data_IF_694863355490
#
_entry.id   IF_694863355490
#
_cell.length_a   1.000
_cell.length_b   1.000
_cell.length_c   1.000
_cell.angle_alpha   90.00
_cell.angle_beta   90.00
_cell.angle_gamma   90.00
#
_symmetry.space_group_name_H-M   'P 1'
#
loop_
_entity.id
_entity.type
_entity.pdbx_description
1 polymer ?
#
# COMPACT_ATOMS: atom_id res chain seq x y z
N UNK A 1 -34.46 -8.53 5.68
CA UNK A 1 -35.52 -9.58 5.43
C UNK A 1 -35.29 -10.72 4.32
N UNK A 2 -36.20 -11.57 4.02
CA UNK A 2 -35.91 -12.76 3.08
C UNK A 2 -36.67 -12.13 1.84
N UNK A 3 -36.43 -12.69 0.90
CA UNK A 3 -36.65 -11.91 -0.31
C UNK A 3 -37.03 -12.54 -1.05
N UNK A 4 -37.93 -12.72 -1.99
CA UNK A 4 -37.87 -14.04 -3.13
C UNK A 4 -37.75 -13.26 -4.65
N UNK A 5 -36.54 -13.64 -4.89
CA UNK A 5 -36.31 -13.04 -6.33
C UNK A 5 -35.62 -13.59 -7.39
N UNK A 6 -35.95 -12.84 -8.78
CA UNK A 6 -36.01 -13.56 -9.62
C UNK A 6 -34.53 -14.03 -10.23
N UNK A 7 -33.62 -13.40 -10.03
CA UNK A 7 -31.95 -14.09 -9.83
C UNK A 7 -31.20 -14.13 -8.81
N UNK A 8 -30.32 -14.91 -8.67
CA UNK A 8 -29.09 -15.17 -7.47
C UNK A 8 -27.82 -15.27 -8.28
N UNK A 9 -26.75 -15.23 -7.66
CA UNK A 9 -25.57 -15.54 -7.89
C UNK A 9 -24.65 -15.52 -7.00
N UNK A 10 -23.43 -16.18 -7.33
CA UNK A 10 -22.02 -16.16 -6.60
C UNK A 10 -22.30 -16.82 -5.20
N UNK A 11 -22.92 -16.60 -4.50
CA UNK A 11 -22.71 -17.48 -3.04
C UNK A 11 -24.67 -17.92 -2.67
N UNK A 12 -25.08 -19.22 -2.59
CA UNK A 12 -26.25 -19.55 -2.38
C UNK A 12 -26.36 -20.82 -1.85
N UNK A 13 -27.21 -21.31 -1.27
CA UNK A 13 -27.12 -22.44 -0.18
C UNK A 13 -28.47 -23.23 -1.13
N UNK A 14 -28.84 -24.49 -1.16
CA UNK A 14 -29.66 -25.38 -2.28
C UNK A 14 -30.25 -26.43 -1.35
N UNK A 15 -31.28 -26.23 -0.94
CA UNK A 15 -32.02 -27.94 0.00
C UNK A 15 -31.52 -29.63 -0.74
N UNK A 16 -30.56 -29.81 -0.11
CA UNK A 16 -30.19 -31.46 -0.70
C UNK A 16 -31.22 -32.33 -1.54
N UNK A 17 -32.39 -32.08 -1.04
CA UNK A 17 -33.40 -33.04 -1.36
C UNK A 17 -33.49 -32.95 -3.09
N UNK A 18 -33.35 -31.56 -3.60
CA UNK A 18 -33.62 -31.18 -4.82
C UNK A 18 -32.67 -31.87 -5.49
N UNK A 19 -30.95 -31.91 -5.39
CA UNK A 19 -30.10 -32.82 -6.13
C UNK A 19 -31.00 -34.55 -6.41
N UNK A 20 -31.74 -35.04 -5.48
CA UNK A 20 -31.67 -36.23 -5.85
C UNK A 20 -33.48 -36.14 -6.93
N UNK A 21 -34.22 -35.20 -6.81
CA UNK A 21 -35.53 -35.16 -7.71
C UNK A 21 -34.70 -35.06 -9.15
N UNK A 22 -35.71 -36.10 -10.06
CA UNK A 22 -35.19 -35.75 -11.42
C UNK A 22 -35.50 -34.62 -12.19
N UNK A 23 -37.06 -34.24 -11.79
CA UNK A 23 -37.76 -33.44 -12.14
C UNK A 23 -37.13 -31.66 -11.49
N UNK A 24 -36.83 -31.46 -10.28
CA UNK A 24 -36.36 -30.67 -10.12
C UNK A 24 -34.57 -30.41 -9.66
N UNK A 25 -33.86 -31.03 -10.25
CA UNK A 25 -32.15 -30.85 -10.38
C UNK A 25 -32.24 -29.60 -10.53
N UNK A 26 -31.35 -29.21 -10.21
CA UNK A 26 -30.50 -27.52 -10.42
C UNK A 26 -29.86 -27.71 -11.54
N UNK A 27 -29.90 -27.27 -13.32
CA UNK A 27 -29.27 -26.92 -14.10
C UNK A 27 -28.60 -25.82 -14.38
N UNK A 28 -27.62 -26.08 -14.80
CA UNK A 28 -26.45 -25.06 -15.22
C UNK A 28 -26.60 -24.48 -16.95
N UNK A 29 -27.30 -25.17 -17.52
CA UNK A 29 -27.73 -25.09 -18.92
C UNK A 29 -28.41 -25.20 -19.69
N UNK A 30 -29.28 -23.95 -20.34
CA UNK A 30 -30.40 -23.42 -20.80
C UNK A 30 -30.04 -22.85 -22.34
N UNK A 31 -30.05 -23.33 -23.51
CA UNK A 31 -30.23 -22.55 -24.62
C UNK A 31 -28.11 -22.00 -24.61
N UNK A 32 -28.69 -20.85 -25.01
CA UNK A 32 -27.32 -20.00 -24.86
C UNK A 32 -27.10 -18.54 -23.46
N UNK A 33 -27.89 -19.40 -22.81
CA UNK A 33 -27.48 -18.34 -21.74
C UNK A 33 -26.43 -18.46 -21.01
N UNK A 34 -25.67 -17.71 -20.44
CA UNK A 34 -24.53 -17.35 -19.53
C UNK A 34 -25.52 -18.88 -18.07
N UNK A 35 -24.04 -19.13 -17.15
CA UNK A 35 -24.74 -20.51 -16.14
C UNK A 35 -25.45 -20.08 -15.35
N UNK A 36 -24.98 -18.11 -14.66
CA UNK A 36 -26.00 -17.53 -13.44
C UNK A 36 -27.16 -17.84 -14.04
N UNK A 37 -27.31 -17.03 -15.49
CA UNK A 37 -28.64 -16.82 -15.97
C UNK A 37 -29.41 -18.17 -16.37
N UNK A 38 -29.21 -18.88 -16.98
CA UNK A 38 -29.51 -20.54 -17.12
C UNK A 38 -29.97 -20.94 -15.83
N UNK A 39 -29.02 -20.88 -14.44
CA UNK A 39 -29.48 -21.61 -13.17
C UNK A 39 -31.11 -21.07 -13.03
N UNK A 40 -30.71 -19.74 -12.92
CA UNK A 40 -31.72 -18.82 -12.26
C UNK A 40 -33.40 -18.83 -12.96
N UNK A 41 -32.88 -19.10 -14.60
CA UNK A 41 -33.87 -19.39 -15.48
C UNK A 41 -34.90 -21.30 -15.09
N UNK A 42 -34.13 -21.75 -15.18
CA UNK A 42 -34.38 -23.28 -14.95
C UNK A 42 -35.20 -23.42 -13.87
N UNK A 43 -34.48 -22.53 -12.06
CA UNK A 43 -35.20 -22.51 -10.82
C UNK A 43 -36.68 -22.34 -11.19
N UNK A 44 -36.93 -20.67 -11.87
CA UNK A 44 -38.11 -20.19 -11.53
C UNK A 44 -39.26 -21.34 -12.84
N UNK A 45 -38.78 -21.93 -13.89
CA UNK A 45 -39.57 -22.80 -14.62
C UNK A 45 -40.12 -23.80 -14.01
N UNK A 46 -39.08 -24.44 -12.73
CA UNK A 46 -39.24 -25.71 -11.71
C UNK A 46 -40.45 -25.32 -11.23
N UNK A 47 -40.68 -23.61 -10.79
CA UNK A 47 -41.25 -23.33 -9.52
C UNK A 47 -40.92 -23.32 -8.46
N UNK A 48 -39.19 -23.31 -8.01
CA UNK A 48 -38.80 -22.73 -7.24
C UNK A 48 -38.02 -21.20 -6.58
N UNK A 49 -38.46 -21.19 -5.96
CA UNK A 49 -38.05 -19.79 -5.09
C UNK A 49 -36.77 -19.53 -4.77
N UNK A 50 -36.03 -18.50 -5.47
CA UNK A 50 -34.87 -17.94 -4.72
C UNK A 50 -34.68 -17.06 -3.80
N UNK A 51 -34.24 -17.19 -2.42
CA UNK A 51 -34.54 -16.42 -1.52
C UNK A 51 -32.80 -15.96 -1.43
N UNK A 52 -33.06 -14.20 -1.09
CA UNK A 52 -31.71 -13.46 -0.51
C UNK A 52 -32.52 -12.82 0.75
N UNK A 53 -31.51 -12.80 1.37
CA UNK A 53 -31.72 -12.77 3.17
C UNK A 53 -30.42 -11.56 3.19
N UNK A 54 -30.69 -10.11 3.72
CA UNK A 54 -30.28 -8.78 4.44
C UNK A 54 -30.53 -8.77 5.51
N UNK A 55 -30.80 -9.97 6.49
CA UNK A 55 -30.82 -9.85 8.02
C UNK A 55 -29.51 -9.35 8.59
N UNK A 56 -28.51 -10.01 7.82
CA UNK A 56 -27.37 -9.50 8.44
C UNK A 56 -26.69 -9.57 7.21
N UNK A 57 -24.94 -9.14 7.93
CA UNK A 57 -24.06 -8.44 6.85
C UNK A 57 -23.38 -9.78 6.76
N UNK A 58 -22.97 -10.65 5.34
CA UNK A 58 -22.74 -11.57 5.39
C UNK A 58 -21.18 -11.77 4.76
N UNK A 59 -21.04 -10.72 4.46
CA UNK A 59 -19.47 -10.67 3.44
C UNK A 59 -19.93 -9.24 2.24
N UNK A 60 -19.33 -9.11 1.08
CA UNK A 60 -18.53 -8.42 -0.26
C UNK A 60 -18.46 -9.27 -0.94
N UNK A 61 -18.67 -8.15 -2.11
CA UNK A 61 -18.09 -8.69 -3.63
C UNK A 61 -17.15 -8.22 -4.05
N UNK A 62 -15.79 -8.99 -4.19
CA UNK A 62 -14.81 -8.10 -5.05
C UNK A 62 -15.16 -7.84 -6.11
N UNK A 63 -14.60 -6.65 -6.83
CA UNK A 63 -14.17 -6.41 -8.46
C UNK A 63 -13.03 -7.19 -9.36
N UNK A 64 -13.20 -8.39 -9.69
CA UNK A 64 -12.12 -8.98 -10.51
C UNK A 64 -11.84 -8.11 -11.63
N UNK A 65 -12.52 -6.98 -11.96
CA UNK A 65 -12.42 -6.60 -13.61
C UNK A 65 -10.71 -5.52 -13.63
N UNK A 66 -10.29 -5.37 -12.83
CA UNK A 66 -8.76 -4.93 -12.65
C UNK A 66 -7.59 -5.38 -12.73
N UNK A 67 -7.59 -6.73 -12.27
CA UNK A 67 -7.15 -7.53 -11.79
C UNK A 67 -5.81 -8.13 -12.56
N UNK A 68 -4.80 -7.90 -12.88
CA UNK A 68 -3.94 -8.15 -14.05
C UNK A 68 -3.11 -9.34 -13.45
N UNK A 69 -3.55 -10.70 -13.21
CA UNK A 69 -2.50 -11.39 -12.93
C UNK A 69 -0.83 -11.81 -13.89
N UNK A 70 -0.90 -11.09 -14.83
CA UNK A 70 1.03 -10.39 -15.03
C UNK A 70 1.79 -9.87 -14.12
N UNK A 71 1.03 -8.64 -13.40
CA UNK A 71 2.25 -8.28 -12.22
C UNK A 71 2.44 -9.13 -11.24
N UNK A 72 3.71 -8.79 -10.72
CA UNK A 72 4.74 -9.37 -9.78
C UNK A 72 3.61 -8.44 -8.05
N UNK A 73 3.15 -9.88 -7.36
CA UNK A 73 1.64 -9.51 -6.38
C UNK A 73 0.69 -8.30 -6.84
N UNK A 74 -0.12 -9.15 -7.32
CA UNK A 74 -0.70 -8.21 -8.73
C UNK A 74 -2.00 -7.59 -7.32
N UNK A 75 -2.28 -8.26 -6.38
CA UNK A 75 -3.25 -7.44 -5.33
C UNK A 75 -2.96 -6.72 -4.63
N UNK A 76 -1.49 -6.02 -4.34
CA UNK A 76 -0.67 -4.55 -4.49
C UNK A 76 -1.40 -3.70 -5.18
N UNK A 77 -1.86 -3.42 -6.40
CA UNK A 77 -2.40 -2.81 -7.44
C UNK A 77 -3.42 -2.85 -6.69
N UNK A 78 -4.56 -3.37 -6.45
CA UNK A 78 -6.25 -3.21 -5.73
C UNK A 78 -6.82 -2.52 -5.27
N UNK A 79 -5.59 -1.24 -4.98
CA UNK A 79 -6.08 -0.51 -3.76
C UNK A 79 -7.32 0.59 -4.11
N UNK A 80 -7.91 0.50 -5.08
CA UNK A 80 -8.91 1.12 -5.36
C UNK A 80 -9.92 0.59 -5.78
N UNK A 81 -9.94 -0.65 -6.52
CA UNK A 81 -11.25 -1.68 -6.85
C UNK A 81 -11.82 -2.23 -5.73
N UNK A 82 -10.58 -2.69 -4.82
CA UNK A 82 -11.12 -3.70 -3.93
C UNK A 82 -10.44 -2.72 -2.54
N UNK A 83 -10.61 -1.77 -2.43
CA UNK A 83 -9.91 -1.05 -1.32
C UNK A 83 -9.91 -1.78 0.05
N UNK A 84 -11.13 -2.28 0.59
CA UNK A 84 -11.64 -2.63 1.71
C UNK A 84 -10.44 -4.38 1.85
N UNK A 85 -10.24 -5.27 1.21
CA UNK A 85 -9.85 -6.28 1.18
C UNK A 85 -8.16 -5.91 0.77
N UNK A 86 -8.03 -4.84 0.28
CA UNK A 86 -6.58 -4.16 0.27
C UNK A 86 -6.05 -4.02 1.56
N UNK A 87 -6.82 -3.12 2.43
CA UNK A 87 -6.60 -2.98 3.53
C UNK A 87 -6.36 -3.43 4.69
N UNK A 88 -7.11 -4.59 4.73
CA UNK A 88 -6.85 -6.12 5.53
C UNK A 88 -5.67 -6.35 5.60
N UNK A 89 -4.90 -6.64 4.26
CA UNK A 89 -4.23 -6.97 3.74
C UNK A 89 -2.96 -6.25 3.69
N UNK A 90 -2.88 -4.73 3.81
CA UNK A 90 -1.43 -3.97 3.54
C UNK A 90 -1.55 -2.86 4.47
N UNK A 91 -2.44 -2.74 5.23
CA UNK A 91 -2.75 -1.79 6.53
C UNK A 91 -2.25 -2.58 7.80
N UNK A 92 -1.42 -1.67 8.70
CA UNK A 92 -0.93 -2.29 9.86
C UNK A 92 -2.18 -2.37 10.80
N UNK A 93 -2.38 -3.20 11.54
CA UNK A 93 -3.79 -3.83 12.06
C UNK A 93 -3.90 -2.47 13.58
N UNK A 94 -2.43 -1.89 14.03
CA UNK A 94 -2.83 -0.73 15.19
C UNK A 94 -2.46 0.77 13.88
N UNK A 95 -2.71 0.75 12.63
CA UNK A 95 -3.20 2.12 12.15
C UNK A 95 -3.95 2.87 12.78
N UNK A 96 -5.30 2.03 12.69
CA UNK A 96 -6.51 3.03 13.08
C UNK A 96 -6.26 3.49 14.33
N UNK A 97 -5.48 2.86 15.39
CA UNK A 97 -4.99 4.13 16.85
C UNK A 97 -4.39 4.90 16.54
N UNK A 98 -3.79 4.83 15.53
CA UNK A 98 -3.37 6.60 15.50
C UNK A 98 -3.76 7.31 15.09
N UNK A 99 -4.81 7.19 14.47
CA UNK A 99 -6.41 8.37 14.68
C UNK A 99 -6.98 8.89 15.55
N UNK A 100 -7.00 7.83 16.45
CA UNK A 100 -7.53 8.47 17.81
C UNK A 100 -7.48 9.34 18.15
N UNK A 101 -8.13 10.65 18.35
CA UNK A 101 -7.74 11.78 19.18
C UNK A 101 -7.01 11.51 19.76
N UNK A 102 -7.27 10.70 21.38
CA UNK A 102 -6.48 10.78 22.27
C UNK A 102 -5.02 10.18 22.32
N UNK A 103 -4.51 9.51 21.36
CA UNK A 103 -3.70 8.42 20.73
C UNK A 103 -2.25 9.75 20.56
N UNK A 104 -1.74 9.33 21.67
CA UNK A 104 -0.15 10.26 21.06
C UNK A 104 0.82 9.31 20.37
N UNK A 105 1.06 10.14 19.21
CA UNK A 105 2.12 9.56 18.16
C UNK A 105 3.39 9.40 18.32
N UNK A 106 4.25 8.58 18.76
CA UNK A 106 5.53 8.36 18.81
C UNK A 106 6.45 9.51 18.44
N UNK A 107 7.12 10.95 18.60
CA UNK A 107 7.97 11.29 18.97
C UNK A 107 9.49 11.35 19.12
N UNK A 108 10.19 10.63 18.25
CA UNK A 108 11.87 10.05 18.86
C UNK A 108 13.17 11.08 18.52
N UNK A 109 12.68 12.22 17.87
CA UNK A 109 13.00 13.71 17.00
C UNK A 109 12.36 14.71 17.70
N UNK A 110 12.57 15.87 17.81
CA UNK A 110 12.03 17.01 18.23
C UNK A 110 10.79 17.15 16.18
N UNK A 111 9.65 16.98 16.51
CA UNK A 111 9.11 17.25 14.92
C UNK A 111 9.06 16.04 14.00
N UNK A 112 10.23 15.02 14.98
CA UNK A 112 9.95 13.61 13.80
C UNK A 112 8.94 12.69 14.29
N UNK A 113 7.83 12.24 13.73
CA UNK A 113 6.83 11.57 14.29
C UNK A 113 7.24 9.92 13.72
N UNK A 114 7.00 8.53 14.49
CA UNK A 114 6.93 7.58 14.10
C UNK A 114 5.68 6.95 14.46
N UNK A 115 5.32 5.84 13.31
CA UNK A 115 3.90 5.35 13.28
C UNK A 115 3.93 4.11 12.58
N UNK A 116 3.27 3.47 12.87
CA UNK A 116 2.73 1.94 12.16
C UNK A 116 2.14 2.57 11.03
N UNK A 117 2.16 2.09 9.92
CA UNK A 117 1.30 2.27 8.37
C UNK A 117 0.91 0.99 7.69
N UNK A 118 1.97 0.26 7.44
CA UNK A 118 1.85 -0.82 6.35
C UNK A 118 1.87 -2.25 7.25
N UNK A 119 1.50 -3.05 6.97
CA UNK A 119 1.92 -4.83 7.03
C UNK A 119 3.21 -5.34 6.44
N UNK A 120 4.01 -6.35 7.41
CA UNK A 120 5.21 -7.31 6.70
C UNK A 120 4.77 -7.65 5.27
N UNK A 121 3.32 -8.09 5.04
CA UNK A 121 3.05 -8.32 3.69
C UNK A 121 3.03 -7.37 2.96
N UNK A 122 3.00 -6.07 2.81
CA UNK A 122 3.07 -4.91 2.18
C UNK A 122 4.72 -4.78 1.58
N UNK A 123 5.51 -4.12 2.73
CA UNK A 123 6.94 -4.50 2.71
C UNK A 123 7.49 -5.16 1.86
N UNK A 124 7.31 -6.67 2.21
CA UNK A 124 7.33 -7.92 1.37
C UNK A 124 7.33 -7.49 -0.38
N UNK A 125 6.37 -7.43 -0.30
CA UNK A 125 5.52 -6.81 -1.35
C UNK A 125 6.48 -5.78 -2.47
N UNK A 126 6.28 -4.76 -1.67
CA UNK A 126 6.87 -3.86 -2.46
C UNK A 126 8.69 -3.97 -2.57
N UNK A 127 9.27 -4.95 -1.94
CA UNK A 127 10.46 -5.05 -2.33
C UNK A 127 10.67 -6.27 -3.42
N UNK A 128 9.84 -6.82 -3.62
CA UNK A 128 10.00 -8.43 -4.53
C UNK A 128 9.43 -7.37 -5.43
N UNK A 129 8.37 -6.97 -5.68
CA UNK A 129 8.16 -5.88 -7.08
C UNK A 129 9.65 -4.97 -7.34
N UNK A 130 10.40 -4.36 -6.51
CA UNK A 130 11.58 -3.75 -7.15
C UNK A 130 12.58 -4.32 -7.37
N UNK A 131 12.79 -5.25 -6.70
CA UNK A 131 13.58 -6.65 -7.09
C UNK A 131 13.30 -7.00 -8.17
N UNK A 132 11.81 -7.35 -8.58
CA UNK A 132 11.60 -8.31 -10.26
C UNK A 132 11.81 -7.46 -10.95
N UNK A 133 11.66 -5.74 -11.22
CA UNK A 133 12.48 -4.92 -11.77
C UNK A 133 13.47 -4.75 -12.02
N UNK A 134 14.52 -4.83 -11.23
CA UNK A 134 15.91 -4.70 -11.32
C UNK A 134 16.54 -4.14 -11.97
N UNK A 135 15.98 -3.05 -12.31
CA UNK A 135 16.38 -1.64 -13.18
C UNK A 135 17.19 -0.57 -11.85
N UNK A 136 17.69 -1.03 -10.43
CA UNK A 136 18.62 0.10 -9.40
C UNK A 136 19.46 0.93 -10.39
N UNK A 137 18.67 2.46 -10.22
CA UNK A 137 19.85 3.43 -10.88
C UNK A 137 20.96 3.33 -9.91
N UNK A 138 22.58 3.53 -10.64
CA UNK A 138 24.00 3.92 -10.71
C UNK A 138 24.37 4.80 -9.52
N UNK A 139 23.67 5.53 -8.90
CA UNK A 139 24.15 6.97 -8.43
C UNK A 139 25.11 7.21 -9.36
N UNK A 140 25.41 7.36 -10.24
CA UNK A 140 26.38 7.86 -11.33
C UNK A 140 24.95 8.99 -11.95
N UNK A 141 25.27 10.21 -12.35
CA UNK A 141 24.25 10.96 -12.38
C UNK A 141 23.78 10.71 -14.32
N UNK A 142 23.99 9.54 -14.58
CA UNK A 142 23.45 9.25 -16.12
C UNK A 142 22.03 8.78 -16.12
N UNK A 143 21.01 9.52 -16.34
CA UNK A 143 19.69 9.06 -16.26
C UNK A 143 19.27 8.59 -17.65
N UNK A 144 19.51 7.48 -18.01
CA UNK A 144 18.96 6.81 -19.25
C UNK A 144 17.77 6.08 -18.84
N UNK A 145 16.35 6.84 -19.27
CA UNK A 145 15.27 6.38 -18.90
C UNK A 145 14.07 6.08 -17.54
N UNK A 146 13.76 7.62 -17.50
CA UNK A 146 12.75 8.06 -17.50
C UNK A 146 12.43 9.84 -17.26
N UNK A 147 12.25 10.37 -18.59
CA UNK A 147 12.03 11.67 -18.57
C UNK A 147 10.43 12.21 -17.81
N UNK A 148 9.98 12.57 -16.92
CA UNK A 148 9.61 14.18 -16.68
C UNK A 148 9.07 14.89 -15.35
N UNK A 149 10.00 16.02 -15.43
CA UNK A 149 9.49 16.79 -14.75
C UNK A 149 10.87 16.87 -13.68
N UNK A 150 12.15 17.36 -14.47
CA UNK A 150 13.51 18.16 -14.13
C UNK A 150 14.05 18.38 -12.34
N UNK A 151 15.25 18.02 -12.93
CA UNK A 151 16.35 18.69 -12.00
C UNK A 151 16.41 18.82 -10.76
N UNK A 152 16.46 18.56 -9.51
CA UNK A 152 17.80 18.94 -8.67
C UNK A 152 19.13 17.96 -8.34
N UNK A 153 19.72 18.09 -8.06
CA UNK A 153 21.13 17.02 -7.72
C UNK A 153 20.75 16.56 -6.56
N UNK A 154 20.94 15.12 -6.55
CA UNK A 154 21.97 13.99 -5.81
C UNK A 154 22.28 12.81 -6.48
N UNK A 155 23.41 12.63 -6.71
CA UNK A 155 24.08 11.66 -6.82
C UNK A 155 23.55 10.01 -6.03
N UNK A 156 22.27 9.64 -6.17
CA UNK A 156 21.67 8.58 -5.75
C UNK A 156 21.28 7.23 -6.24
N UNK A 157 21.13 6.19 -6.06
CA UNK A 157 20.23 5.07 -6.27
C UNK A 157 19.24 5.11 -5.75
N UNK A 158 18.49 5.43 -6.56
CA UNK A 158 16.66 5.05 -6.34
C UNK A 158 16.29 4.60 -7.84
N UNK A 159 14.94 3.85 -7.35
CA UNK A 159 14.10 3.28 -8.64
C UNK A 159 12.33 4.16 -8.09
N UNK A 160 12.58 5.19 -9.14
CA UNK A 160 11.05 6.13 -9.32
C UNK A 160 10.15 5.26 -8.98
N UNK A 161 9.02 5.29 -8.46
CA UNK A 161 8.09 4.28 -8.56
C UNK A 161 7.06 4.20 -10.31
N UNK A 162 7.41 3.21 -10.40
CA UNK A 162 6.62 3.30 -11.81
C UNK A 162 5.78 4.02 -12.33
N UNK A 163 5.31 4.52 -14.00
CA UNK A 163 4.12 5.32 -13.70
C UNK A 163 2.97 4.45 -13.66
N UNK A 164 3.19 3.06 -13.54
CA UNK A 164 1.55 2.81 -13.71
C UNK A 164 0.76 2.01 -11.66
N UNK A 165 1.97 3.12 -11.02
CA UNK A 165 1.08 2.84 -9.79
C UNK A 165 1.42 4.14 -8.83
N UNK A 166 2.37 4.76 -9.97
CA UNK A 166 2.31 6.38 -9.01
C UNK A 166 0.55 7.22 -8.82
N UNK A 167 -0.07 6.46 -9.68
CA UNK A 167 -2.01 6.86 -8.97
C UNK A 167 -1.97 6.17 -7.59
N UNK A 168 -1.29 4.37 -7.87
CA UNK A 168 -1.87 3.69 -6.29
C UNK A 168 -1.27 4.60 -4.70
N UNK A 169 0.11 4.77 -5.64
CA UNK A 169 0.75 5.85 -3.96
C UNK A 169 0.39 7.29 -3.95
N UNK A 170 -0.17 7.94 -4.70
CA UNK A 170 -0.85 9.00 -4.41
C UNK A 170 -1.83 8.89 -3.68
N UNK A 171 -2.92 8.01 -4.13
CA UNK A 171 -4.48 7.63 -3.29
C UNK A 171 -3.68 6.54 -1.94
N UNK A 172 -2.37 6.27 -1.62
CA UNK A 172 -1.90 5.62 -0.40
C UNK A 172 -1.81 6.68 0.51
N UNK A 173 -1.11 8.17 -0.13
CA UNK A 173 -0.72 8.80 0.58
C UNK A 173 -1.63 9.88 0.91
N UNK A 174 -2.79 9.97 0.11
CA UNK A 174 -4.11 10.41 0.27
C UNK A 174 -4.71 10.26 1.32
N UNK A 175 -4.82 8.47 1.39
CA UNK A 175 -5.70 7.94 2.04
C UNK A 175 -5.31 7.49 3.35
N UNK A 176 -3.68 7.02 3.67
CA UNK A 176 -3.23 7.02 4.67
C UNK A 176 -2.16 7.83 5.38
N UNK A 177 -1.29 8.54 4.65
CA UNK A 177 -0.64 9.78 5.49
C UNK A 177 -0.46 10.99 5.57
N UNK A 178 -1.94 11.69 4.83
CA UNK A 178 -2.28 13.07 5.04
C UNK A 178 -3.62 12.92 6.36
N UNK A 179 -3.91 11.91 6.66
CA UNK A 179 -5.13 11.72 7.97
C UNK A 179 -3.77 11.70 8.94
N UNK A 180 -2.43 11.16 9.07
CA UNK A 180 -1.64 11.71 10.01
C UNK A 180 -1.00 13.10 10.40
N UNK A 181 -0.67 13.18 8.96
CA UNK A 181 -0.47 14.51 9.42
C UNK A 181 -1.27 15.58 9.33
N UNK A 182 -2.36 15.58 9.51
CA UNK A 182 -3.23 16.29 9.60
C UNK A 182 -3.58 16.33 10.67
N UNK A 183 -3.40 14.92 11.65
CA UNK A 183 -2.80 15.26 13.32
C UNK A 183 -1.81 15.80 13.61
N UNK A 184 -0.65 15.57 13.15
CA UNK A 184 0.50 15.62 14.01
C UNK A 184 1.06 17.30 14.05
N UNK A 185 0.59 17.78 12.77
CA UNK A 185 0.04 19.16 12.16
C UNK A 185 -0.23 19.94 12.16
N UNK A 186 -0.69 19.76 12.96
CA UNK A 186 -2.38 21.03 13.27
C UNK A 186 -2.17 22.37 12.28
N UNK A 187 -2.88 22.10 11.55
CA UNK A 187 -3.25 23.69 10.73
C UNK A 187 -2.75 23.95 9.45
N UNK A 188 -1.97 22.82 8.96
CA UNK A 188 -1.49 22.34 8.02
C UNK A 188 -2.65 21.32 6.96
N UNK A 189 -3.03 21.72 5.76
CA UNK A 189 -4.16 20.80 4.89
C UNK A 189 -3.58 20.73 3.45
N UNK A 190 -3.77 19.95 2.91
CA UNK A 190 -3.85 19.71 1.64
C UNK A 190 -4.24 18.77 0.90
N UNK A 191 -5.27 18.83 0.28
CA UNK A 191 -6.01 17.94 -0.39
C UNK A 191 -6.72 17.81 -2.45
N UNK A 192 -5.39 16.83 -2.88
CA UNK A 192 -4.89 16.22 -2.41
C UNK A 192 -3.43 16.41 -2.38
N UNK A 193 -2.70 15.74 -1.82
CA UNK A 193 -1.24 15.62 -1.27
C UNK A 193 -0.49 15.33 -2.51
N UNK A 194 0.51 16.68 -2.48
CA UNK A 194 1.35 16.59 -4.31
C UNK A 194 2.75 15.61 -4.05
N UNK A 195 3.10 14.66 -4.37
CA UNK A 195 4.33 14.39 -4.45
C UNK A 195 4.92 13.50 -5.74
N UNK A 196 6.31 14.51 -6.25
CA UNK A 196 6.23 13.85 -7.34
C UNK A 196 7.44 13.37 -6.90
N UNK A 197 8.14 13.25 -6.47
CA UNK A 197 9.11 12.39 -6.08
C UNK A 197 8.68 11.09 -5.20
N UNK A 198 8.48 9.94 -5.48
CA UNK A 198 7.92 8.54 -4.80
C UNK A 198 9.08 7.44 -4.90
N UNK A 199 9.72 7.12 -4.20
CA UNK A 199 11.40 5.77 -4.85
C UNK A 199 11.34 5.04 -3.09
N UNK A 200 11.81 3.61 -3.91
CA UNK A 200 12.38 2.85 -3.08
C UNK A 200 13.97 3.03 -3.33
N UNK A 201 14.31 3.02 -2.52
CA UNK A 201 16.04 3.00 -1.90
C UNK A 201 16.51 2.12 -1.20
N UNK A 202 17.52 1.52 -1.81
CA UNK A 202 18.16 0.09 -1.22
C UNK A 202 19.70 0.84 -0.84
N UNK A 203 19.95 0.18 0.41
CA UNK A 203 21.52 0.88 0.94
C UNK A 203 22.05 -0.89 1.10
N UNK A 204 23.30 -1.00 0.29
CA UNK A 204 23.93 -2.01 0.77
C UNK A 204 25.81 -1.59 0.90
N UNK A 205 26.23 -2.45 1.38
CA UNK A 205 27.85 -1.69 1.88
C UNK A 205 28.72 -1.94 0.22
N UNK A 206 28.55 -2.89 -0.56
CA UNK A 206 29.14 -2.86 -1.43
C UNK A 206 29.16 -1.84 -2.28
N UNK A 207 27.57 -1.28 -2.10
CA UNK A 207 27.11 -0.29 -2.96
C UNK A 207 27.24 1.17 -2.66
N UNK A 208 25.94 2.15 -2.75
CA UNK A 208 25.72 2.58 -1.71
C UNK A 208 25.17 2.32 -0.53
N UNK A 209 25.97 2.81 0.40
CA UNK A 209 25.54 2.41 1.74
C UNK A 209 25.15 3.22 3.36
N UNK A 210 25.06 4.71 2.72
CA UNK A 210 24.54 6.14 3.40
C UNK A 210 24.25 6.96 2.37
N UNK A 211 23.66 7.86 2.88
CA UNK A 211 23.19 9.19 2.39
C UNK A 211 23.92 10.56 3.17
N UNK A 212 24.60 11.53 2.24
CA UNK A 212 24.90 12.64 2.58
C UNK A 212 24.56 13.76 3.39
N UNK A 213 24.76 14.26 4.50
CA UNK A 213 23.44 15.32 4.81
C UNK A 213 22.82 16.49 3.88
N UNK A 214 21.64 16.55 3.94
CA UNK A 214 20.75 17.19 3.30
C UNK A 214 19.27 18.29 3.65
N UNK A 215 18.81 18.55 2.48
CA UNK A 215 17.21 19.09 3.10
C UNK A 215 16.46 18.10 1.75
N UNK A 216 15.51 18.02 2.17
CA UNK A 216 14.48 17.27 0.93
C UNK A 216 13.81 18.35 0.58
N UNK A 217 13.39 18.69 -0.82
CA UNK A 217 12.24 18.84 -1.45
C UNK A 217 11.31 18.63 -1.41
N UNK A 218 10.38 18.77 -0.07
CA UNK A 218 9.64 18.83 0.46
C UNK A 218 8.91 19.18 1.34
N UNK A 219 7.46 19.95 1.42
CA UNK A 219 6.88 20.83 2.97
C UNK A 219 7.43 19.29 4.12
N UNK A 220 7.06 18.22 3.89
CA UNK A 220 7.10 16.88 4.76
C UNK A 220 7.75 15.64 3.58
N UNK A 221 8.24 14.82 4.52
CA UNK A 221 9.09 13.94 3.68
C UNK A 221 8.10 12.64 4.83
N UNK A 222 7.89 11.48 4.20
CA UNK A 222 7.99 10.20 4.94
C UNK A 222 9.10 9.28 4.74
N UNK A 223 9.35 8.20 5.42
CA UNK A 223 10.13 7.22 5.17
C UNK A 223 9.61 5.66 5.75
N UNK A 224 9.25 4.89 5.38
CA UNK A 224 8.71 3.68 5.67
C UNK A 224 9.96 3.08 5.65
N UNK A 225 10.25 1.78 6.38
CA UNK A 225 10.86 0.84 6.78
C UNK A 225 10.63 -0.04 6.52
N UNK A 226 11.21 -1.04 5.46
CA UNK A 226 10.49 -1.63 4.24
C UNK A 226 10.99 -3.41 4.59
N UNK A 227 12.67 -3.49 5.93
CA UNK A 227 12.62 -4.85 6.12
C UNK A 227 13.38 -4.18 7.56
N UNK A 228 13.44 -5.85 8.16
CA UNK A 228 13.82 -5.63 9.82
C UNK A 228 15.61 -5.21 9.83
N UNK A 229 16.05 -4.26 10.77
CA UNK A 229 17.13 -3.74 11.50
C UNK A 229 17.62 -5.03 12.49
N UNK A 230 19.43 -5.67 12.19
CA UNK A 230 19.15 -7.00 13.16
C UNK A 230 19.69 -8.18 12.54
N UNK A 231 18.52 -8.33 11.40
CA UNK A 231 18.28 -9.34 10.68
C UNK A 231 18.57 -9.46 8.94
N UNK A 232 18.16 -8.36 8.65
CA UNK A 232 17.73 -8.04 7.27
C UNK A 232 19.28 -7.08 6.68
N UNK A 233 19.58 -6.06 7.76
CA UNK A 233 20.67 -5.30 7.64
C UNK A 233 21.22 -4.98 8.72
N UNK A 234 22.44 -4.64 8.79
CA UNK A 234 23.12 -4.13 10.18
C UNK A 234 23.25 -2.80 10.11
N UNK A 235 23.63 -1.89 11.22
CA UNK A 235 23.63 -0.20 11.08
C UNK A 235 22.92 0.32 10.30
N UNK A 236 22.86 1.75 9.51
CA UNK A 236 21.61 2.14 9.10
C UNK A 236 20.96 3.20 10.32
N UNK A 237 19.51 3.89 9.72
CA UNK A 237 19.11 5.15 10.53
C UNK A 237 18.67 6.50 9.84
N UNK A 238 18.42 7.25 10.55
CA UNK A 238 18.42 8.35 10.17
C UNK A 238 19.03 9.57 11.16
N UNK A 239 19.93 10.40 10.84
CA UNK A 239 20.37 11.24 12.03
C UNK A 239 20.10 12.94 11.32
N UNK A 240 19.20 13.45 12.16
CA UNK A 240 18.77 14.73 12.31
C UNK A 240 19.65 15.53 13.10
N UNK A 241 20.88 16.56 11.99
CA UNK A 241 21.84 16.90 12.50
C UNK A 241 21.89 18.21 13.97
N UNK A 242 20.52 19.04 13.60
CA UNK A 242 20.74 20.44 13.84
C UNK A 242 20.39 19.88 15.46
N UNK A 243 19.32 18.67 15.78
CA UNK A 243 18.64 17.96 17.11
C UNK A 243 20.22 17.11 17.89
N UNK A 244 20.84 16.99 16.89
CA UNK A 244 21.59 15.46 17.48
C UNK A 244 20.82 14.36 17.78
N UNK A 245 19.75 14.34 17.07
CA UNK A 245 19.31 13.22 17.22
C UNK A 245 19.09 11.93 15.97
N UNK A 246 19.42 10.77 16.64
CA UNK A 246 19.64 9.89 15.33
C UNK A 246 18.15 8.66 15.92
N UNK A 247 17.28 8.23 15.04
CA UNK A 247 16.71 7.56 14.83
C UNK A 247 17.13 6.31 13.97
N UNK A 248 17.43 5.15 15.06
CA UNK A 248 17.73 3.73 14.56
C UNK A 248 17.13 2.91 14.84
N UNK A 249 17.54 1.06 14.40
CA UNK A 249 16.35 0.62 14.56
C UNK A 249 14.44 0.51 14.00
N UNK A 250 14.78 0.80 13.05
CA UNK A 250 13.23 1.37 12.15
C UNK A 250 12.39 0.15 11.70
N UNK A 251 11.59 0.27 12.86
CA UNK A 251 10.68 -1.11 12.68
C UNK A 251 10.02 -1.25 11.48
N UNK A 252 9.99 -2.73 11.23
CA UNK A 252 9.58 -2.77 9.39
C UNK A 252 8.03 -2.42 9.64
N UNK A 253 7.46 -2.04 8.70
CA UNK A 253 5.86 -0.84 7.82
C UNK A 253 5.83 0.07 8.46
N UNK A 254 6.78 0.72 9.74
CA UNK A 254 6.48 1.79 9.96
C UNK A 254 7.29 3.07 9.78
N UNK A 255 6.44 4.25 9.38
CA UNK A 255 6.69 5.40 8.93
C UNK A 255 7.36 6.43 9.83
N UNK A 256 8.58 7.02 9.43
CA UNK A 256 9.12 8.73 9.83
C UNK A 256 8.49 9.60 9.06
N UNK A 257 8.16 10.50 9.81
CA UNK A 257 7.14 11.77 8.93
C UNK A 257 8.09 12.87 9.72
N UNK A 258 8.65 13.72 9.23
CA UNK A 258 9.10 15.24 9.29
C UNK A 258 9.49 16.24 8.33
N UNK A 259 9.46 17.48 8.72
CA UNK A 259 9.70 18.56 8.02
C UNK A 259 10.36 18.05 6.54
N UNK A 260 10.77 18.17 5.63
CA UNK A 260 11.91 18.23 4.75
C UNK A 260 12.91 19.64 4.83
N UNK A 261 12.14 20.87 4.13
CA UNK A 261 12.69 22.11 4.09
C UNK A 261 13.51 22.95 5.68
N UNK A 262 14.10 24.07 5.71
CA UNK A 262 14.91 24.89 6.60
C UNK A 262 15.10 23.90 8.05
N UNK A 263 14.49 22.92 8.99
CA UNK A 263 14.73 22.53 9.90
C UNK A 263 14.95 20.99 10.34
N UNK A 264 15.14 20.60 8.90
CA UNK A 264 15.35 18.53 9.47
C UNK A 264 16.81 18.37 8.25
N UNK A 265 17.64 19.01 8.44
CA UNK A 265 19.14 18.84 7.41
C UNK A 265 19.31 17.60 8.54
N UNK A 266 18.91 16.75 7.18
CA UNK A 266 19.47 14.69 7.94
C UNK A 266 20.10 14.23 7.43
N UNK A 267 20.93 12.78 7.61
CA UNK A 267 21.58 12.14 7.00
C UNK A 267 21.52 10.54 6.97
N UNK A 268 21.33 9.55 6.17
CA UNK A 268 21.07 8.46 6.13
C UNK A 268 22.76 7.79 6.27
N UNK A 269 22.60 7.15 8.08
CA UNK A 269 23.32 6.50 8.81
C UNK A 269 24.02 5.06 8.08
N UNK A 270 25.30 4.92 7.85
CA UNK A 270 26.00 4.02 7.04
C UNK A 270 25.53 2.76 7.72
N UNK A 271 24.92 1.39 6.24
CA UNK A 271 24.77 0.32 6.45
C UNK A 271 26.01 -0.66 6.67
N UNK A 272 26.23 -1.48 7.45
CA UNK A 272 27.37 -1.96 7.65
C UNK A 272 27.20 -3.35 7.47
N UNK A 273 26.41 -3.77 6.99
CA UNK A 273 25.88 -5.15 6.47
C UNK A 273 24.55 -5.46 6.05
N UNK A 274 24.51 -6.57 4.91
CA UNK A 274 23.01 -6.80 4.38
C UNK A 274 22.63 -5.39 3.35
N UNK A 275 21.19 -5.66 3.60
CA UNK A 275 20.74 -4.42 2.31
C UNK A 275 19.39 -4.31 3.35
N UNK A 276 19.32 -2.60 3.68
CA UNK A 276 18.37 -2.05 3.88
C UNK A 276 17.57 -1.29 2.74
N UNK A 277 16.13 -1.41 2.73
CA UNK A 277 15.32 -1.40 1.97
C UNK A 277 14.32 0.14 2.56
N UNK A 278 14.13 0.92 2.09
CA UNK A 278 13.21 2.07 2.39
C UNK A 278 12.13 2.48 1.26
N UNK A 279 10.98 2.81 1.75
CA UNK A 279 10.04 3.83 1.09
C UNK A 279 10.25 5.25 1.58
N UNK A 280 10.81 6.12 0.19
CA UNK A 280 10.31 7.26 0.47
C UNK A 280 9.44 8.47 -0.16
N UNK A 281 8.98 9.21 0.71
CA UNK A 281 8.13 10.19 -0.53
C UNK A 281 8.27 11.92 -0.08
N UNK A 282 8.79 12.29 -1.10
CA UNK A 282 8.69 13.86 -0.29
C UNK A 282 7.18 14.59 -0.56
N UNK A 283 6.43 14.75 0.02
CA UNK A 283 5.42 15.58 -0.19
C UNK A 283 5.07 17.01 0.10
N UNK A 284 4.91 17.64 -0.62
CA UNK A 284 4.25 19.08 -1.14
C UNK A 284 5.51 19.74 -1.30
N UNK A 285 6.56 19.27 -2.32
CA UNK A 285 7.05 19.80 -2.70
C UNK A 285 7.49 21.74 -2.58
#
# INVERSE_FOLDING_TARGET
>A
GLWNVPFINTVYLINGTLLHSKDKFPSFISGLLDPDMAFCKNMREKGIFMYVTNMDTYGHLVNPETFDLKLKNPDFYEIYSNQMDWERRYIHENYSKVLEPDFKVDMPCPDVYWFPVVTDIFCRHMIEIMENFGQWSSGKNEVKFLFFLYQQSSANKFIHFFIKGVQHWLFFLREYIKPVQEKVFLGYFHDPPRAIMNFVVRYHPDEQYFLRPHHDSSTYTINIALNRPKIDYEGGGCNFLRYNCSVVDLKRGWSLMHPGRLTHYHEGLPVTKGTRYIMVSFVDP
#
